data_IF_204758708822
#
_entry.id   IF_204758708822
#
_cell.length_a   1.000
_cell.length_b   1.000
_cell.length_c   1.000
_cell.angle_alpha   90.00
_cell.angle_beta   90.00
_cell.angle_gamma   90.00
#
_symmetry.space_group_name_H-M   'P 1'
#
loop_
_entity.id
_entity.type
_entity.pdbx_description
1 polymer ?
#
# COMPACT_ATOMS: atom_id res chain seq x y z
N UNK A 1 -50.54 0.20 -65.56
CA UNK A 1 -50.41 0.52 -64.01
C UNK A 1 -49.91 -0.14 -62.98
N UNK A 2 -49.88 -2.03 -63.49
CA UNK A 2 -49.57 -2.39 -62.29
C UNK A 2 -47.84 -2.73 -62.55
N UNK A 3 -47.16 -2.42 -63.78
CA UNK A 3 -45.72 -2.71 -63.79
C UNK A 3 -45.22 -1.48 -62.75
N UNK A 4 -45.60 -0.30 -62.83
CA UNK A 4 -45.11 0.96 -61.71
C UNK A 4 -44.94 0.30 -60.45
N UNK A 5 -46.23 0.04 -59.79
CA UNK A 5 -46.35 -0.96 -58.35
C UNK A 5 -45.13 -1.69 -58.38
N UNK A 6 -44.85 -2.58 -58.98
CA UNK A 6 -43.74 -3.96 -58.81
C UNK A 6 -42.58 -2.66 -58.62
N UNK A 7 -41.96 -2.02 -59.19
CA UNK A 7 -40.96 -1.57 -58.94
C UNK A 7 -40.84 -0.65 -57.96
N UNK A 8 -41.67 0.23 -57.61
CA UNK A 8 -41.87 0.57 -56.62
C UNK A 8 -41.54 -0.64 -54.98
N UNK A 9 -42.59 -1.42 -55.08
CA UNK A 9 -42.54 -2.19 -53.86
C UNK A 9 -40.64 -3.21 -53.88
N UNK A 10 -40.03 -2.92 -54.83
CA UNK A 10 -38.60 -3.39 -55.25
C UNK A 10 -38.31 -2.47 -54.40
N UNK A 11 -38.16 -1.36 -54.66
CA UNK A 11 -37.38 -0.01 -54.44
C UNK A 11 -36.88 0.11 -53.29
N UNK A 12 -38.21 -0.04 -51.98
CA UNK A 12 -38.49 0.26 -50.91
C UNK A 12 -38.12 -1.14 -50.18
N UNK A 13 -37.67 -1.90 -51.06
CA UNK A 13 -37.46 -3.64 -50.41
C UNK A 13 -35.94 -3.33 -50.70
N UNK A 14 -35.44 -2.98 -51.43
CA UNK A 14 -33.64 -2.79 -51.58
C UNK A 14 -33.39 -1.42 -50.61
N UNK A 15 -33.80 -0.75 -50.38
CA UNK A 15 -34.15 0.46 -49.32
C UNK A 15 -33.90 0.54 -47.82
N UNK A 16 -34.87 -0.11 -47.78
CA UNK A 16 -34.97 -1.23 -46.27
C UNK A 16 -33.61 -2.37 -45.64
N UNK A 17 -33.79 -2.75 -46.66
CA UNK A 17 -32.32 -3.74 -45.99
C UNK A 17 -31.19 -3.57 -46.64
N UNK A 18 -31.37 -1.87 -47.40
CA UNK A 18 -29.65 -1.17 -47.06
C UNK A 18 -30.00 -0.26 -45.91
N UNK A 19 -30.93 -0.28 -45.43
CA UNK A 19 -31.02 0.68 -44.17
C UNK A 19 -30.77 0.01 -42.68
N UNK A 20 -30.98 -1.66 -42.62
CA UNK A 20 -30.84 -2.27 -41.90
C UNK A 20 -29.37 -3.05 -41.54
N UNK A 21 -28.69 -2.77 -42.65
CA UNK A 21 -27.29 -3.23 -42.75
C UNK A 21 -26.66 -2.33 -42.34
N UNK A 22 -26.59 -0.86 -42.57
CA UNK A 22 -26.18 0.14 -41.56
C UNK A 22 -26.21 0.11 -40.67
N UNK A 23 -27.26 -0.13 -40.03
CA UNK A 23 -27.78 -0.29 -38.57
C UNK A 23 -26.97 -1.34 -37.88
N UNK A 24 -26.39 -2.37 -38.63
CA UNK A 24 -25.99 -3.37 -38.05
C UNK A 24 -24.33 -2.87 -37.84
N UNK A 25 -23.72 -2.11 -38.47
CA UNK A 25 -22.48 -1.88 -38.55
C UNK A 25 -22.01 -0.88 -37.96
N UNK A 26 -23.05 0.34 -36.97
CA UNK A 26 -22.98 1.02 -35.90
C UNK A 26 -22.31 -0.09 -34.67
N UNK A 27 -22.67 -1.18 -34.51
CA UNK A 27 -22.25 -1.63 -33.07
C UNK A 27 -20.50 -2.56 -32.98
N UNK A 28 -20.40 -2.09 -34.62
CA UNK A 28 -18.95 -2.25 -34.06
C UNK A 28 -17.70 -1.22 -33.82
N UNK A 29 -17.78 -0.28 -33.09
CA UNK A 29 -17.21 0.57 -33.02
C UNK A 29 -16.00 -0.19 -32.17
N UNK A 30 -14.41 -0.09 -32.22
CA UNK A 30 -13.56 -0.50 -31.57
C UNK A 30 -13.38 0.07 -30.53
N UNK A 31 -13.41 -0.59 -29.27
CA UNK A 31 -13.50 -0.88 -28.03
C UNK A 31 -12.02 -0.35 -27.60
N UNK A 32 -11.51 1.02 -27.71
CA UNK A 32 -10.32 1.12 -27.06
C UNK A 32 -9.54 -0.04 -26.38
N UNK A 33 -8.64 -0.28 -26.37
CA UNK A 33 -8.43 -1.47 -25.28
C UNK A 33 -7.93 -0.58 -23.69
N UNK A 34 -8.34 -1.20 -22.92
CA UNK A 34 -8.17 -1.21 -21.78
C UNK A 34 -6.62 -0.37 -21.23
N UNK A 35 -6.89 0.79 -20.62
CA UNK A 35 -5.80 1.38 -19.96
C UNK A 35 -5.41 0.40 -19.39
N UNK A 36 -3.82 -0.12 -19.01
CA UNK A 36 -3.14 -0.67 -18.10
C UNK A 36 -3.03 0.40 -16.63
N UNK A 37 -3.35 -0.24 -15.78
CA UNK A 37 -2.89 1.00 -14.39
C UNK A 37 -1.23 0.63 -14.25
N UNK A 38 -0.66 1.80 -14.62
CA UNK A 38 0.70 2.32 -13.73
C UNK A 38 0.77 1.91 -12.48
N UNK A 39 2.17 1.27 -12.07
CA UNK A 39 2.10 -0.07 -10.27
C UNK A 39 3.34 1.06 -10.37
N UNK A 40 3.19 1.15 -8.80
CA UNK A 40 4.00 1.71 -8.24
C UNK A 40 4.53 1.39 -7.05
N UNK A 41 5.82 1.57 -6.69
CA UNK A 41 6.47 0.95 -5.73
C UNK A 41 7.29 1.71 -4.68
N UNK A 42 7.07 1.86 -3.24
CA UNK A 42 7.77 2.53 -2.03
C UNK A 42 8.66 1.61 -2.06
N UNK A 43 9.97 2.05 -1.54
CA UNK A 43 11.36 1.47 -1.28
C UNK A 43 11.93 2.55 -0.21
N UNK A 44 11.42 2.89 0.49
CA UNK A 44 11.94 3.56 1.83
C UNK A 44 13.78 3.40 2.07
N UNK A 45 14.81 3.83 1.94
CA UNK A 45 15.98 3.63 1.95
C UNK A 45 16.70 4.14 2.93
N UNK A 46 17.39 3.42 3.96
CA UNK A 46 18.10 3.76 5.42
C UNK A 46 18.82 4.42 4.98
N UNK A 47 19.37 5.78 5.57
CA UNK A 47 20.89 6.15 5.48
C UNK A 47 21.58 6.12 6.66
N UNK A 48 21.00 5.69 8.12
CA UNK A 48 21.52 5.82 9.36
C UNK A 48 22.91 4.77 9.39
N UNK A 49 23.96 4.76 10.07
CA UNK A 49 24.66 4.24 10.51
C UNK A 49 23.64 2.61 11.06
N UNK A 50 25.05 1.77 10.51
CA UNK A 50 24.83 0.29 11.31
C UNK A 50 25.29 0.53 12.87
N UNK A 51 24.18 -0.46 13.29
CA UNK A 51 24.42 -0.48 15.10
C UNK A 51 24.99 -1.61 15.20
N UNK A 52 25.87 -1.50 16.33
CA UNK A 52 26.35 -3.33 16.97
C UNK A 52 24.88 -3.89 17.63
N UNK A 53 24.64 -5.08 17.29
CA UNK A 53 23.43 -5.55 17.59
C UNK A 53 23.47 -5.77 19.45
N UNK A 54 22.36 -5.05 19.72
CA UNK A 54 22.40 -4.99 21.63
C UNK A 54 21.73 -6.48 21.87
N UNK A 55 21.54 -6.96 21.64
CA UNK A 55 20.97 -8.50 21.77
C UNK A 55 21.24 -9.07 20.60
N UNK A 56 21.62 -10.76 21.15
CA UNK A 56 21.90 -11.88 20.18
C UNK A 56 20.44 -12.48 19.62
N UNK A 57 19.31 -12.05 20.21
CA UNK A 57 17.68 -12.21 20.15
C UNK A 57 17.54 -11.84 18.73
N UNK A 58 16.23 -12.50 18.19
CA UNK A 58 16.27 -12.65 16.78
C UNK A 58 14.60 -11.61 17.17
N UNK A 59 14.29 -11.23 16.01
CA UNK A 59 12.98 -9.85 15.80
C UNK A 59 12.17 -10.81 14.73
N UNK A 60 10.70 -11.14 14.51
CA UNK A 60 10.04 -11.16 13.82
C UNK A 60 9.14 -10.28 13.38
N UNK A 61 9.45 -10.04 12.13
CA UNK A 61 8.28 -9.49 11.70
C UNK A 61 6.99 -9.79 11.33
N UNK A 62 5.68 -9.50 12.21
CA UNK A 62 4.63 -9.98 12.36
C UNK A 62 3.73 -9.85 11.31
N UNK A 63 2.08 -9.85 11.62
CA UNK A 63 1.10 -9.38 10.84
C UNK A 63 1.33 -7.71 10.98
N UNK A 64 1.10 -6.91 9.37
CA UNK A 64 0.97 -5.86 9.59
C UNK A 64 -1.04 -5.48 9.16
N UNK A 65 -2.00 -5.09 9.60
CA UNK A 65 -2.95 -4.53 9.46
C UNK A 65 -2.94 -2.93 8.83
N UNK A 66 -4.04 -3.00 8.15
CA UNK A 66 -4.38 -1.44 7.77
C UNK A 66 -5.79 -1.12 7.42
N UNK A 67 -6.28 -0.09 7.76
CA UNK A 67 -7.36 0.77 7.76
C UNK A 67 -7.75 0.05 6.47
N UNK A 68 -9.65 -0.40 6.62
CA UNK A 68 -10.07 -1.07 5.41
C UNK A 68 -10.11 0.20 4.15
N UNK A 69 -10.46 1.48 4.31
CA UNK A 69 -10.37 2.29 3.15
C UNK A 69 -8.97 2.39 2.33
N UNK A 70 -7.70 1.79 3.26
CA UNK A 70 -6.43 2.27 2.79
C UNK A 70 -5.92 0.24 2.02
N UNK A 71 -7.25 -0.47 2.35
CA UNK A 71 -6.20 -1.40 2.11
C UNK A 71 -5.94 -2.28 0.90
N UNK A 72 -6.88 -1.38 -0.14
CA UNK A 72 -6.56 -1.75 -1.45
C UNK A 72 -5.89 -1.67 -1.97
N UNK A 73 -4.78 -1.75 -3.05
CA UNK A 73 -3.73 -1.46 -4.31
C UNK A 73 -4.20 -0.01 -4.74
N UNK A 74 -5.10 0.84 -5.02
CA UNK A 74 -5.85 1.74 -5.24
C UNK A 74 -4.77 3.02 -4.79
N UNK A 75 -3.94 3.99 -5.35
CA UNK A 75 -3.53 5.11 -4.87
C UNK A 75 -5.35 5.80 -3.90
N UNK A 76 -4.87 6.45 -2.91
CA UNK A 76 -6.61 6.60 -1.92
C UNK A 76 -6.28 8.69 -2.30
N UNK A 77 -6.70 8.85 -2.62
CA UNK A 77 -7.03 10.64 -2.11
C UNK A 77 -7.67 11.20 -1.78
N UNK A 78 -7.85 12.26 -0.11
CA UNK A 78 -8.79 13.11 0.03
C UNK A 78 -9.00 14.03 -0.17
N UNK A 79 -9.82 14.78 -0.74
CA UNK A 79 -10.26 15.36 -1.35
C UNK A 79 -11.13 16.29 -0.83
N UNK A 80 -11.99 16.27 0.51
CA UNK A 80 -13.01 16.77 1.53
C UNK A 80 -12.97 15.82 2.78
N UNK A 81 -13.72 17.32 3.67
CA UNK A 81 -13.91 16.05 4.86
C UNK A 81 -14.12 14.94 4.57
N UNK A 82 -15.41 14.31 4.00
CA UNK A 82 -15.64 12.76 4.32
C UNK A 82 -15.36 12.05 2.97
N UNK A 83 -14.71 13.15 1.89
CA UNK A 83 -14.41 12.49 0.58
C UNK A 83 -13.07 12.11 0.40
N UNK A 84 -12.83 10.74 0.44
CA UNK A 84 -12.64 9.91 -0.67
C UNK A 84 -12.25 9.28 -1.62
N UNK A 85 -11.37 9.02 -2.53
CA UNK A 85 -11.52 8.24 -3.80
C UNK A 85 -10.13 7.58 -4.38
N UNK A 86 -10.05 6.70 -4.71
CA UNK A 86 -9.36 6.12 -5.27
C UNK A 86 -9.18 5.67 -6.31
N UNK A 87 -7.52 5.58 -6.94
CA UNK A 87 -7.38 6.09 -8.48
C UNK A 87 -7.35 4.99 -8.95
N UNK A 88 -8.24 4.89 -10.40
CA UNK A 88 -8.09 3.31 -10.95
C UNK A 88 -6.98 2.96 -12.21
N UNK A 89 -6.29 4.12 -12.11
CA UNK A 89 -5.17 4.34 -13.54
C UNK A 89 -3.62 3.99 -12.56
N UNK A 90 -3.69 4.50 -11.15
CA UNK A 90 -2.37 4.52 -10.58
C UNK A 90 -2.36 3.49 -9.13
N UNK A 91 -2.31 2.14 -8.77
CA UNK A 91 -2.18 1.44 -7.82
C UNK A 91 -0.79 1.30 -7.77
N UNK A 92 -0.66 0.62 -6.03
CA UNK A 92 0.69 -0.46 -5.75
C UNK A 92 0.87 -1.19 -6.39
N UNK A 93 2.08 -1.80 -6.51
CA UNK A 93 2.30 -3.15 -6.83
C UNK A 93 2.40 -4.28 -6.34
N UNK A 94 2.42 -3.84 -4.91
CA UNK A 94 1.46 -5.34 -3.71
C UNK A 94 1.03 -4.18 -2.66
N UNK A 95 -0.10 -4.66 -2.03
CA UNK A 95 -0.60 -4.37 -0.87
C UNK A 95 -0.03 -3.85 -0.14
N UNK A 96 -0.65 -2.48 0.25
CA UNK A 96 0.37 -1.00 1.17
C UNK A 96 0.76 -1.84 2.68
N UNK A 97 0.29 -3.04 2.96
CA UNK A 97 0.24 -3.66 4.28
C UNK A 97 1.25 -4.53 4.03
N UNK A 98 1.78 -4.66 2.97
CA UNK A 98 3.13 -5.88 2.65
C UNK A 98 4.13 -4.85 2.62
N UNK A 99 3.58 -3.54 1.65
CA UNK A 99 4.87 -2.57 0.91
C UNK A 99 6.06 -2.17 2.96
N UNK A 100 4.33 -1.80 3.92
CA UNK A 100 4.92 -1.68 5.50
C UNK A 100 5.87 -2.83 6.01
N UNK A 101 5.24 -3.89 6.02
CA UNK A 101 5.50 -4.76 6.63
C UNK A 101 7.08 -5.28 5.77
N UNK A 102 7.47 -5.26 4.35
CA UNK A 102 8.61 -6.10 4.02
C UNK A 102 10.07 -4.26 4.08
N UNK A 103 8.78 -3.35 4.33
CA UNK A 103 9.73 -2.17 4.27
C UNK A 103 10.76 -2.19 5.40
N UNK A 104 9.44 -2.08 6.61
CA UNK A 104 9.84 -2.06 8.29
C UNK A 104 11.23 -3.67 8.59
N UNK A 105 10.81 -4.91 7.83
CA UNK A 105 11.98 -5.73 8.02
C UNK A 105 13.24 -5.35 7.33
N UNK A 106 13.13 -5.22 6.27
CA UNK A 106 14.53 -4.62 5.66
C UNK A 106 15.54 -3.32 6.35
N UNK A 107 14.42 -2.78 6.56
CA UNK A 107 15.29 -1.08 7.62
C UNK A 107 15.71 -1.88 9.00
N UNK A 108 14.81 -3.10 10.00
CA UNK A 108 15.30 -3.19 11.25
C UNK A 108 16.57 -4.18 10.98
N UNK A 109 16.59 -5.09 10.23
CA UNK A 109 17.71 -5.99 9.71
C UNK A 109 18.75 -4.87 9.28
N UNK A 110 18.67 -4.14 8.43
CA UNK A 110 20.23 -3.27 8.01
C UNK A 110 20.33 -2.26 9.06
N UNK A 111 19.63 -1.93 10.01
CA UNK A 111 19.69 -1.21 11.28
C UNK A 111 20.71 -1.72 12.30
N UNK A 112 20.61 -3.33 12.06
CA UNK A 112 21.24 -4.06 13.34
C UNK A 112 21.04 -4.36 14.47
N UNK A 113 20.13 -3.82 14.74
CA UNK A 113 19.67 -3.45 16.49
C UNK A 113 19.43 -5.54 16.90
N UNK A 114 19.18 -6.01 16.26
CA UNK A 114 18.81 -7.38 16.34
C UNK A 114 20.04 -8.16 16.09
N UNK A 115 19.79 -9.36 16.17
CA UNK A 115 20.88 -10.01 15.22
C UNK A 115 20.54 -10.61 13.99
N UNK A 116 19.32 -10.52 14.03
CA UNK A 116 18.24 -10.88 12.42
C UNK A 116 17.01 -10.40 12.83
N UNK A 117 16.58 -9.66 11.45
CA UNK A 117 15.28 -9.39 11.53
C UNK A 117 14.61 -10.44 10.56
N UNK A 118 13.58 -11.63 10.75
CA UNK A 118 12.80 -12.00 9.90
C UNK A 118 11.64 -11.75 9.41
N UNK A 119 10.75 -12.57 8.39
CA UNK A 119 9.99 -11.76 7.62
C UNK A 119 8.89 -13.27 8.31
N UNK A 120 7.61 -12.95 8.28
CA UNK A 120 6.17 -13.16 8.86
C UNK A 120 6.69 -14.34 8.47
N UNK A 121 6.19 -14.92 6.84
CA UNK A 121 6.53 -16.50 6.43
C UNK A 121 7.10 -16.97 6.66
N UNK A 122 8.46 -16.84 7.48
CA UNK A 122 9.29 -17.44 8.21
C UNK A 122 9.01 -18.41 9.37
N UNK A 123 9.44 -19.87 8.78
CA UNK A 123 8.74 -20.49 10.03
C UNK A 123 9.98 -21.03 11.18
N UNK A 124 10.59 -19.83 11.28
CA UNK A 124 11.07 -19.82 12.68
C UNK A 124 10.66 -18.92 13.64
N UNK A 125 10.53 -18.94 15.28
CA UNK A 125 10.27 -18.62 15.81
C UNK A 125 10.70 -17.50 17.11
N UNK A 126 11.49 -16.76 16.66
CA UNK A 126 11.68 -15.67 17.71
C UNK A 126 11.48 -14.85 18.89
N UNK A 127 11.94 -14.81 20.06
CA UNK A 127 11.48 -14.49 21.44
C UNK A 127 10.10 -13.08 20.92
N UNK A 128 11.45 -12.01 19.99
CA UNK A 128 10.39 -10.94 20.00
C UNK A 128 9.96 -10.80 18.74
N UNK A 129 8.01 -10.11 18.50
CA UNK A 129 7.50 -10.13 17.43
C UNK A 129 6.83 -8.83 17.44
N UNK A 130 7.37 -8.27 16.01
CA UNK A 130 6.76 -6.69 15.76
C UNK A 130 5.75 -6.70 15.07
N UNK A 131 3.96 -6.23 15.68
CA UNK A 131 3.51 -6.23 14.23
C UNK A 131 3.09 -4.63 14.48
N UNK A 132 2.22 -4.25 12.98
CA UNK A 132 1.59 -2.85 13.38
C UNK A 132 0.87 -2.83 12.36
N UNK A 133 -0.27 -1.68 13.25
CA UNK A 133 -1.31 -1.01 12.01
C UNK A 133 -1.12 0.04 11.52
N UNK A 134 -1.71 0.33 10.44
CA UNK A 134 -1.39 1.41 9.36
C UNK A 134 -2.64 1.89 9.26
N UNK A 135 -2.69 3.34 9.70
CA UNK A 135 -4.14 3.90 10.56
C UNK A 135 -4.34 4.83 9.13
N UNK A 136 -3.12 5.49 8.51
CA UNK A 136 -3.50 6.24 7.22
C UNK A 136 -2.87 6.29 6.55
N UNK A 137 -3.06 5.96 5.05
CA UNK A 137 -1.96 5.88 3.97
C UNK A 137 -2.54 6.25 2.79
N UNK A 138 -2.87 7.95 2.87
CA UNK A 138 -3.47 8.47 1.46
C UNK A 138 -2.78 10.01 1.70
N UNK A 139 -2.82 10.72 0.27
CA UNK A 139 -2.99 12.00 0.04
C UNK A 139 -3.59 12.98 0.35
N UNK A 140 -3.83 14.30 1.35
CA UNK A 140 -4.56 14.83 1.37
C UNK A 140 -4.56 15.69 0.59
N UNK A 141 -5.28 16.40 -0.15
CA UNK A 141 -5.38 17.31 -1.31
C UNK A 141 -6.62 18.45 -1.09
N UNK A 142 -6.73 18.71 0.33
CA UNK A 142 -7.58 19.73 0.77
C UNK A 142 -7.42 20.85 0.82
N UNK A 143 -6.09 21.11 1.01
CA UNK A 143 -5.59 22.59 0.93
C UNK A 143 -4.44 23.12 -0.31
N UNK A 144 -3.34 22.42 0.46
CA UNK A 144 -1.93 21.66 0.13
C UNK A 144 -1.46 20.09 -0.07
N UNK A 145 -1.20 19.87 -1.27
CA UNK A 145 -1.46 18.19 -0.94
C UNK A 145 -0.02 17.97 -0.15
N UNK A 146 -0.37 16.81 0.39
CA UNK A 146 0.32 16.27 1.65
C UNK A 146 0.26 14.48 1.17
N UNK A 147 1.37 13.96 1.53
CA UNK A 147 0.93 12.39 1.76
C UNK A 147 1.10 12.32 2.71
N UNK A 148 0.26 11.83 3.82
CA UNK A 148 -0.24 11.78 5.28
C UNK A 148 -0.18 9.70 5.21
N UNK A 149 1.24 9.50 6.62
CA UNK A 149 0.94 8.30 6.56
C UNK A 149 0.64 7.99 8.46
N UNK A 150 0.19 7.11 9.37
CA UNK A 150 0.49 6.86 10.34
C UNK A 150 0.11 5.64 10.75
N UNK A 151 1.23 4.91 11.57
CA UNK A 151 1.41 3.69 11.63
C UNK A 151 1.56 3.20 13.57
N UNK A 152 0.97 2.49 14.00
CA UNK A 152 1.06 1.78 15.02
C UNK A 152 2.03 0.73 15.21
N UNK A 153 3.11 0.47 15.92
CA UNK A 153 3.68 -0.56 16.29
C UNK A 153 3.59 -1.53 17.35
N UNK A 154 3.23 -2.96 17.67
CA UNK A 154 3.38 -3.29 19.15
C UNK A 154 4.75 -4.27 18.83
N UNK A 155 5.51 -4.15 20.21
CA UNK A 155 6.78 -5.15 20.01
C UNK A 155 5.59 -5.87 20.93
N UNK A 156 6.11 -7.42 21.02
CA UNK A 156 5.50 -8.36 21.49
C UNK A 156 6.76 -9.62 22.02
N UNK A 157 6.90 -10.47 23.06
CA UNK A 157 7.55 -11.17 23.54
C UNK A 157 6.26 -12.32 23.46
N UNK A 158 7.23 -13.52 22.58
CA UNK A 158 6.65 -15.09 23.00
C UNK A 158 6.97 -15.89 24.03
N UNK A 159 5.25 -16.03 25.03
CA UNK A 159 5.22 -16.14 26.51
C UNK A 159 4.48 -17.46 26.58
N UNK A 160 5.11 -18.79 27.39
CA UNK A 160 4.45 -19.94 27.32
C UNK A 160 3.12 -19.60 28.50
N UNK A 161 2.92 -19.16 29.15
CA UNK A 161 1.88 -18.65 30.12
C UNK A 161 0.96 -17.84 30.11
N UNK A 162 1.18 -17.13 28.95
CA UNK A 162 0.16 -15.70 28.05
C UNK A 162 0.54 -15.34 26.92
N UNK A 163 -0.84 -15.54 26.41
CA UNK A 163 -0.91 -14.68 24.84
C UNK A 163 0.17 -14.22 24.49
N UNK A 164 1.57 -13.44 24.27
CA UNK A 164 2.04 -12.73 23.47
C UNK A 164 1.93 -11.22 24.16
N UNK A 165 2.49 -11.25 25.36
CA UNK A 165 2.16 -9.92 25.98
C UNK A 165 3.16 -8.65 25.24
N UNK A 166 2.20 -7.56 24.99
CA UNK A 166 2.98 -6.40 24.31
C UNK A 166 3.67 -5.60 25.83
N UNK A 167 5.04 -5.72 24.84
CA UNK A 167 6.31 -4.93 25.96
C UNK A 167 6.42 -3.61 25.31
N UNK A 168 6.01 -2.98 24.09
CA UNK A 168 5.99 -1.32 23.63
C UNK A 168 4.66 -1.23 22.72
N UNK A 169 4.48 -0.04 23.24
CA UNK A 169 3.47 0.81 22.30
C UNK A 169 3.94 1.75 21.14
N UNK A 170 4.19 2.41 20.24
CA UNK A 170 4.64 3.25 19.11
C UNK A 170 3.62 4.06 18.39
N UNK A 171 3.65 5.26 18.34
CA UNK A 171 2.44 5.41 17.66
C UNK A 171 2.79 6.78 16.66
N UNK A 172 3.06 6.76 15.49
CA UNK A 172 3.85 8.19 14.15
C UNK A 172 2.87 8.07 13.31
N UNK A 173 2.94 9.48 13.13
CA UNK A 173 2.31 10.17 12.12
C UNK A 173 3.16 11.21 11.53
N UNK A 174 3.14 11.22 9.82
CA UNK A 174 3.93 11.84 9.07
C UNK A 174 2.97 12.45 8.51
N UNK A 175 3.19 14.19 8.07
CA UNK A 175 2.35 14.76 6.80
C UNK A 175 3.97 15.71 5.84
N UNK A 176 3.71 14.77 4.74
CA UNK A 176 4.78 15.19 3.73
C UNK A 176 4.33 16.24 2.86
N UNK A 177 4.56 17.68 2.60
CA UNK A 177 4.18 18.55 2.08
C UNK A 177 5.04 17.51 0.70
N UNK A 178 3.52 17.80 -0.45
CA UNK A 178 4.06 17.04 -1.49
C UNK A 178 4.64 18.08 -2.87
N UNK A 179 5.39 17.83 -4.09
CA UNK A 179 5.75 18.96 -4.75
C UNK A 179 4.27 19.12 -5.88
N UNK A 180 3.97 18.52 -6.11
CA UNK A 180 2.42 18.65 -7.02
C UNK A 180 1.69 17.82 -6.73
N UNK A 181 0.77 18.11 -7.62
CA UNK A 181 -0.55 16.99 -7.27
C UNK A 181 -0.55 15.84 -8.29
N UNK A 182 0.55 15.13 -8.89
CA UNK A 182 0.81 14.04 -9.26
C UNK A 182 0.52 12.60 -8.76
N UNK A 183 0.71 11.45 -9.11
CA UNK A 183 0.57 10.05 -8.51
C UNK A 183 1.89 9.88 -7.90
N UNK A 184 2.81 10.16 -8.49
CA UNK A 184 4.89 9.86 -8.44
C UNK A 184 4.41 11.17 -7.31
N UNK A 185 4.10 12.26 -6.94
CA UNK A 185 4.57 13.00 -6.26
C UNK A 185 3.99 12.27 -4.46
N UNK A 186 2.83 11.58 -4.75
CA UNK A 186 2.03 11.18 -3.38
C UNK A 186 3.15 9.77 -2.78
N UNK A 187 3.68 9.38 -3.94
CA UNK A 187 4.44 7.99 -4.00
C UNK A 187 5.72 8.71 -3.19
N UNK A 188 6.27 9.15 -3.63
CA UNK A 188 7.30 9.59 -3.02
C UNK A 188 7.45 10.62 -1.72
N UNK A 189 6.39 11.28 -1.34
CA UNK A 189 5.87 11.46 -0.32
C UNK A 189 5.69 10.56 0.63
N UNK A 190 4.85 9.23 0.49
CA UNK A 190 4.84 8.13 1.08
C UNK A 190 6.05 7.44 1.57
N UNK A 191 6.76 7.11 0.52
CA UNK A 191 8.39 6.57 1.04
C UNK A 191 9.06 7.33 2.42
N UNK A 192 8.67 8.90 1.53
CA UNK A 192 9.36 10.01 2.84
C UNK A 192 9.00 9.68 3.96
N UNK A 193 8.00 9.78 4.55
CA UNK A 193 6.81 9.67 5.55
C UNK A 193 7.43 8.41 6.09
N UNK A 194 7.30 6.98 5.28
CA UNK A 194 7.33 5.98 6.12
C UNK A 194 9.42 5.59 6.21
N UNK A 195 10.00 6.44 5.68
CA UNK A 195 11.15 6.59 5.91
C UNK A 195 11.41 6.92 7.41
N UNK A 196 11.21 8.33 7.45
CA UNK A 196 10.87 8.94 8.96
C UNK A 196 10.54 8.53 10.12
N UNK A 197 9.04 7.72 9.82
CA UNK A 197 8.90 6.61 10.82
C UNK A 197 9.68 5.80 11.00
N UNK A 198 10.18 4.39 10.25
CA UNK A 198 11.30 3.84 10.39
C UNK A 198 12.43 4.20 11.23
N UNK A 199 13.18 5.29 10.78
CA UNK A 199 13.91 6.08 11.57
C UNK A 199 13.78 6.34 12.62
N UNK A 200 12.60 7.15 13.05
CA UNK A 200 12.38 7.20 14.64
C UNK A 200 11.95 6.31 15.53
N UNK A 201 11.49 4.76 14.92
CA UNK A 201 11.05 3.81 15.61
C UNK A 201 12.63 2.93 15.94
N UNK A 202 13.62 3.23 14.97
CA UNK A 202 14.32 2.46 14.80
C UNK A 202 15.28 3.01 15.73
N UNK A 203 15.49 4.50 16.24
CA UNK A 203 15.48 5.41 17.44
C UNK A 203 15.52 4.64 18.49
N UNK A 204 14.57 5.05 18.91
CA UNK A 204 13.13 4.59 20.12
C UNK A 204 13.65 2.86 20.29
N UNK A 205 13.69 1.81 19.14
CA UNK A 205 14.16 0.33 19.58
C UNK A 205 15.32 -0.05 19.70
N UNK A 206 16.28 1.33 19.81
CA UNK A 206 17.73 0.79 19.54
C UNK A 206 17.88 1.57 21.61
N UNK A 207 17.19 2.42 21.67
CA UNK A 207 17.58 2.85 23.16
C UNK A 207 16.79 1.62 24.35
N UNK A 208 15.50 1.08 23.53
CA UNK A 208 15.17 0.08 24.68
C UNK A 208 16.08 -1.61 24.46
N UNK A 209 16.51 -1.79 23.60
CA UNK A 209 17.33 -2.95 23.00
C UNK A 209 17.85 -3.73 24.47
N UNK A 210 18.35 -2.83 25.00
CA UNK A 210 19.36 -3.38 26.31
C UNK A 210 17.98 -3.60 27.21
N UNK A 211 17.60 -3.19 27.50
CA UNK A 211 15.90 -3.34 28.61
C UNK A 211 15.07 -4.09 28.34
N UNK A 212 15.39 -4.80 26.88
CA UNK A 212 14.19 -5.59 26.61
C UNK A 212 14.25 -6.91 27.48
N UNK A 213 13.28 -7.64 27.80
CA UNK A 213 12.99 -8.73 28.55
C UNK A 213 13.92 -9.60 27.97
N UNK A 214 14.40 -10.34 28.38
CA UNK A 214 15.67 -12.25 28.21
C UNK A 214 14.75 -13.26 28.31
N UNK A 215 14.93 -14.33 27.12
CA UNK A 215 14.02 -15.49 27.67
C UNK A 215 14.50 -16.32 28.54
N UNK A 216 13.51 -16.45 30.00
CA UNK A 216 14.09 -17.49 30.96
C UNK A 216 14.92 -18.68 30.65
N UNK A 217 16.06 -18.37 30.94
CA UNK A 217 16.95 -19.46 30.53
C UNK A 217 16.68 -20.47 29.49
N UNK A 218 17.70 -20.79 28.69
CA UNK A 218 17.74 -22.10 28.02
C UNK A 218 18.90 -23.08 28.46
#
# INVERSE_FOLDING_TARGET
>A
MRLRLMHLVRLNKLLACGLSILALAACSLPKSPPVAPTSWMILPERTGQTYQPRTDLWLKMGSVSIAPPFGGKSLVYRLGDDRYESDFYNVYAVLPNEIVGNASRKWLNNANIFAMTVGQSNSLFPYYTLQASVEEFYGDYRVRPEAVVSIQFFLTVTSPKKSNPIIGINNYSKHIALKDNTPQALVQGQQEALAQILTEYEQALYQYATKLPKPLGR
#
